data_IF_454745992531
#
_entry.id   IF_454745992531
#
_cell.length_a   1.000
_cell.length_b   1.000
_cell.length_c   1.000
_cell.angle_alpha   90.00
_cell.angle_beta   90.00
_cell.angle_gamma   90.00
#
_symmetry.space_group_name_H-M   'P 1'
#
loop_
_entity.id
_entity.type
_entity.pdbx_description
1 polymer ?
#
# COMPACT_ATOMS: atom_id res chain seq x y z
N UNK A 1 5.85 -4.48 -13.81
CA UNK A 1 5.50 -3.01 -13.12
C UNK A 1 6.28 -2.12 -12.27
N UNK A 2 6.42 -1.14 -12.18
CA UNK A 2 7.44 -0.17 -11.80
C UNK A 2 7.20 0.63 -10.79
N UNK A 3 7.58 0.60 -9.60
CA UNK A 3 7.31 0.97 -8.07
C UNK A 3 8.02 2.13 -7.64
N UNK A 4 7.18 3.13 -7.79
CA UNK A 4 8.22 4.27 -7.43
C UNK A 4 7.64 5.30 -6.50
N UNK A 5 8.29 6.08 -5.84
CA UNK A 5 8.16 6.95 -4.88
C UNK A 5 8.55 8.79 -4.74
N UNK A 6 7.80 9.28 -3.94
CA UNK A 6 8.79 10.02 -3.26
C UNK A 6 9.13 10.06 -2.13
N UNK A 7 11.09 10.11 -2.09
CA UNK A 7 11.52 10.02 -1.38
C UNK A 7 11.23 10.80 -0.31
N UNK A 8 11.04 11.94 0.26
CA UNK A 8 11.09 12.79 1.47
C UNK A 8 9.91 11.79 2.05
N UNK A 9 8.79 11.44 1.37
CA UNK A 9 7.16 10.46 1.83
C UNK A 9 8.24 9.58 2.63
N UNK A 10 8.71 8.77 1.43
CA UNK A 10 9.49 7.44 2.38
C UNK A 10 9.96 7.45 3.42
N UNK A 11 10.65 8.48 3.80
CA UNK A 11 11.65 8.82 5.05
C UNK A 11 10.53 8.85 5.62
N UNK A 12 9.35 9.70 5.45
CA UNK A 12 8.75 10.16 6.33
C UNK A 12 7.79 9.03 7.28
N UNK A 13 7.40 8.19 6.26
CA UNK A 13 6.71 7.00 6.33
C UNK A 13 7.24 6.21 7.52
N UNK A 14 8.97 5.49 7.15
CA UNK A 14 9.30 5.05 7.82
C UNK A 14 9.74 5.34 9.34
N UNK A 15 9.79 6.84 9.59
CA UNK A 15 9.50 7.60 10.78
C UNK A 15 8.50 7.27 11.24
N UNK A 16 7.59 7.35 10.86
CA UNK A 16 5.95 7.48 11.40
C UNK A 16 5.39 5.63 11.58
N UNK A 17 5.66 4.94 10.57
CA UNK A 17 5.27 3.51 10.69
C UNK A 17 6.09 2.45 10.87
N UNK A 18 7.90 2.63 10.61
CA UNK A 18 8.73 2.12 10.61
C UNK A 18 8.57 0.86 9.22
N UNK A 19 8.15 1.41 8.16
CA UNK A 19 7.74 0.68 7.23
C UNK A 19 8.30 1.36 5.83
N UNK A 20 8.71 0.51 5.07
CA UNK A 20 9.45 1.04 3.82
C UNK A 20 8.66 0.91 2.50
N UNK A 21 8.83 2.05 1.47
CA UNK A 21 8.35 1.62 0.34
C UNK A 21 9.00 0.90 -0.78
N UNK A 22 9.82 0.47 -0.40
CA UNK A 22 11.00 -0.32 -1.03
C UNK A 22 10.92 -1.96 -0.61
N UNK A 23 10.09 -1.75 -0.05
CA UNK A 23 9.30 -3.71 0.54
C UNK A 23 8.03 -3.94 -0.06
N UNK A 24 7.45 -2.29 -0.70
CA UNK A 24 6.17 -3.01 -1.85
C UNK A 24 6.18 -3.92 -2.78
N UNK A 25 7.13 -3.89 -3.45
CA UNK A 25 7.64 -4.92 -4.32
C UNK A 25 7.06 -6.23 -3.83
N UNK A 26 7.82 -6.57 -2.69
CA UNK A 26 7.63 -7.95 -1.71
C UNK A 26 6.16 -8.19 -1.42
N UNK A 27 4.98 -6.86 -1.10
CA UNK A 27 3.76 -7.25 -0.98
C UNK A 27 3.20 -7.77 -1.84
N UNK A 28 3.21 -6.82 -2.77
CA UNK A 28 2.67 -6.88 -4.26
C UNK A 28 3.20 -8.30 -5.24
N UNK A 29 4.40 -8.96 -4.43
CA UNK A 29 4.27 -10.01 -5.37
C UNK A 29 3.61 -11.53 -4.80
N UNK A 30 2.94 -11.46 -3.18
CA UNK A 30 2.05 -12.07 -3.17
C UNK A 30 0.96 -11.71 -3.43
N UNK A 31 -0.42 -12.76 -2.48
CA UNK A 31 -1.66 -12.41 -2.79
C UNK A 31 -2.01 -11.15 -2.21
N UNK A 32 -2.95 -10.44 -2.69
CA UNK A 32 -3.23 -8.85 -2.54
C UNK A 32 -4.36 -8.50 -1.99
N UNK A 33 -5.20 -7.92 -1.77
CA UNK A 33 -6.63 -7.46 -2.24
C UNK A 33 -6.11 -5.53 -2.17
N UNK A 34 -6.91 -5.28 -3.71
CA UNK A 34 -6.95 -3.64 -3.92
C UNK A 34 -8.48 -3.02 -4.12
N UNK A 35 -8.25 -2.41 -3.79
CA UNK A 35 -10.05 -1.67 -4.17
C UNK A 35 -9.61 0.01 -4.44
N UNK A 36 -10.54 0.54 -5.25
CA UNK A 36 -10.16 1.71 -5.22
C UNK A 36 -10.91 2.59 -4.32
N UNK A 37 -9.80 3.76 -3.24
CA UNK A 37 -10.42 4.76 -2.37
C UNK A 37 -10.73 5.88 -3.03
N UNK A 38 -12.11 6.04 -2.76
CA UNK A 38 -12.96 7.21 -2.89
C UNK A 38 -13.68 7.33 -1.82
N UNK A 39 -12.83 7.74 -0.86
CA UNK A 39 -13.48 8.48 0.53
C UNK A 39 -13.11 10.04 0.35
N UNK A 40 -12.27 10.67 -0.42
CA UNK A 40 -11.77 11.77 -0.61
C UNK A 40 -11.83 11.90 -2.26
N UNK A 41 -12.09 13.48 -2.60
CA UNK A 41 -11.72 13.58 -3.75
C UNK A 41 -10.18 14.10 -3.52
N UNK A 42 -9.18 13.32 -3.78
CA UNK A 42 -7.64 13.76 -4.32
C UNK A 42 -7.21 14.36 -5.42
N UNK A 43 -8.21 14.99 -6.53
CA UNK A 43 -7.55 15.11 -7.75
C UNK A 43 -7.20 14.34 -8.44
N UNK A 44 -6.96 12.83 -8.07
CA UNK A 44 -6.45 11.60 -8.98
C UNK A 44 -7.14 10.37 -8.08
N UNK A 45 -7.11 9.17 -9.35
CA UNK A 45 -7.66 8.19 -8.79
C UNK A 45 -6.51 7.68 -7.95
N UNK A 46 -7.19 6.91 -6.55
CA UNK A 46 -5.84 6.08 -5.72
C UNK A 46 -6.66 4.99 -5.77
N UNK A 47 -5.81 3.97 -4.71
CA UNK A 47 -6.12 2.66 -4.26
C UNK A 47 -5.72 2.36 -3.37
N UNK A 48 -6.18 0.91 -2.73
CA UNK A 48 -5.87 0.43 -1.36
C UNK A 48 -5.51 -0.40 -1.46
N UNK A 49 -4.60 -1.62 -1.48
CA UNK A 49 -4.08 -2.52 -1.06
C UNK A 49 -3.63 -3.21 0.06
N UNK A 50 -4.04 -4.36 0.54
CA UNK A 50 -3.80 -5.02 1.42
C UNK A 50 -3.16 -6.26 0.94
N UNK A 51 -1.86 -6.52 1.82
CA UNK A 51 -1.36 -7.64 1.30
C UNK A 51 -0.31 -8.10 2.50
N UNK A 52 0.62 -9.16 2.80
CA UNK A 52 1.49 -9.48 3.90
C UNK A 52 2.87 -8.89 3.45
N UNK A 53 3.65 -8.61 4.54
CA UNK A 53 4.69 -8.03 4.43
C UNK A 53 5.14 -8.81 5.76
N UNK A 54 6.58 -9.75 5.40
CA UNK A 54 6.82 -10.82 6.51
C UNK A 54 5.81 -10.92 7.62
N UNK A 55 5.14 -11.39 6.78
CA UNK A 55 3.65 -12.08 7.82
C UNK A 55 3.04 -11.30 8.41
N UNK A 56 3.14 -10.20 8.21
CA UNK A 56 2.26 -9.10 8.83
C UNK A 56 1.22 -8.29 7.96
N UNK A 57 -0.29 -7.81 8.07
CA UNK A 57 -0.86 -7.62 6.88
C UNK A 57 -0.45 -5.95 7.41
N UNK A 58 0.04 -5.17 5.74
CA UNK A 58 0.31 -4.06 6.00
C UNK A 58 -1.09 -3.46 4.80
N UNK A 59 -1.12 -2.06 4.43
CA UNK A 59 -1.83 -1.50 3.77
C UNK A 59 -0.81 -0.26 3.02
N UNK A 60 -1.50 -0.31 2.09
CA UNK A 60 -0.44 0.34 1.00
C UNK A 60 -1.49 1.71 -0.05
N UNK A 61 -0.95 3.16 -0.05
CA UNK A 61 -2.08 3.63 -0.64
C UNK A 61 -1.16 4.11 -1.61
N UNK A 62 -1.61 4.22 -2.98
CA UNK A 62 -1.05 4.00 -3.99
C UNK A 62 -1.89 4.94 -5.73
N UNK A 63 -1.02 5.06 -6.47
CA UNK A 63 -1.59 5.49 -7.31
C UNK A 63 -1.64 4.43 -8.92
N UNK A 64 -1.71 4.49 -9.83
CA UNK A 64 -1.46 3.71 -10.96
C UNK A 64 -1.74 4.19 -11.99
N UNK A 65 -0.68 3.90 -13.01
CA UNK A 65 -0.64 4.41 -14.54
C UNK A 65 -0.12 3.23 -15.06
N UNK A 66 0.18 3.38 -16.54
CA UNK A 66 0.20 1.91 -17.27
C UNK A 66 1.43 1.64 -17.26
N UNK A 67 2.33 2.31 -16.33
CA UNK A 67 3.98 1.79 -16.18
C UNK A 67 4.87 2.02 -15.08
N UNK A 68 3.55 2.46 -13.73
CA UNK A 68 3.96 2.70 -12.96
C UNK A 68 3.05 2.33 -12.00
N UNK A 69 3.31 2.31 -10.92
CA UNK A 69 2.53 2.15 -9.46
C UNK A 69 3.17 3.06 -8.35
N UNK A 70 2.74 4.27 -8.00
CA UNK A 70 3.55 5.10 -6.80
C UNK A 70 2.97 5.09 -5.41
N UNK A 71 4.03 4.22 -4.90
CA UNK A 71 3.40 4.39 -3.83
C UNK A 71 3.33 5.62 -2.51
N UNK A 72 2.25 5.84 -2.05
CA UNK A 72 1.78 7.58 -1.63
C UNK A 72 1.84 7.08 0.05
N UNK A 73 1.92 5.67 0.92
CA UNK A 73 1.98 5.73 1.94
C UNK A 73 1.87 4.16 2.32
N UNK A 74 2.69 3.93 3.72
CA UNK A 74 2.42 2.22 3.97
C UNK A 74 2.28 2.26 5.55
N UNK A 75 1.43 1.01 6.24
CA UNK A 75 1.44 1.33 7.69
C UNK A 75 1.05 -0.16 7.93
N UNK A 76 0.77 -0.74 9.14
CA UNK A 76 0.04 -1.70 9.59
C UNK A 76 -1.42 -1.85 9.46
N UNK A 77 -2.14 -2.84 9.02
CA UNK A 77 -3.50 -3.08 8.83
C UNK A 77 -4.05 -2.64 10.31
N UNK A 78 -5.19 -2.50 10.73
CA UNK A 78 -5.78 -2.59 11.76
C UNK A 78 -6.34 -3.98 11.93
N UNK A 79 -7.06 -4.28 13.08
CA UNK A 79 -7.91 -5.92 13.17
C UNK A 79 -8.75 -6.12 12.27
N UNK A 80 -9.26 -4.72 11.90
CA UNK A 80 -10.61 -4.89 10.96
C UNK A 80 -10.41 -4.96 10.00
N UNK A 81 -9.01 -4.59 9.39
CA UNK A 81 -8.47 -4.65 8.09
C UNK A 81 -7.75 -6.10 7.81
N UNK A 82 -7.15 -6.80 8.95
CA UNK A 82 -6.72 -8.03 8.89
C UNK A 82 -7.57 -9.03 8.64
N UNK A 83 -8.62 -9.10 9.41
CA UNK A 83 -10.13 -9.62 9.06
C UNK A 83 -10.41 -9.42 7.53
N UNK A 84 -10.71 -8.32 6.74
CA UNK A 84 -10.80 -7.75 5.61
C UNK A 84 -10.23 -9.07 4.61
N UNK A 85 -8.76 -8.33 4.54
CA UNK A 85 -7.66 -9.01 4.31
C UNK A 85 -8.07 -10.73 4.14
N UNK A 86 -8.00 -11.32 4.62
CA UNK A 86 -8.35 -13.45 5.00
C UNK A 86 -9.62 -13.47 4.25
N UNK A 87 -10.56 -12.67 4.63
CA UNK A 87 -11.56 -12.99 4.47
C UNK A 87 -11.64 -12.82 2.53
N UNK A 88 -10.54 -11.93 1.99
CA UNK A 88 -10.64 -12.39 0.60
C UNK A 88 -9.82 -13.13 0.28
N UNK A 89 -9.18 -13.79 0.88
CA UNK A 89 -8.05 -14.41 -0.03
C UNK A 89 -8.90 -15.46 -0.68
#
# INVERSE_FOLDING_TARGET
>A
MKIVWDEAKRRTNITKHGLDFADAVDVFAGVTCTFEDNRFDYGEQRFITLGLLQGTVVVMAHTETSRETRIISMRKATRHEQTLYFENL
#
